data_IF_659977169925
#
_entry.id   IF_659977169925
#
_cell.length_a   1.000
_cell.length_b   1.000
_cell.length_c   1.000
_cell.angle_alpha   90.00
_cell.angle_beta   90.00
_cell.angle_gamma   90.00
#
_symmetry.space_group_name_H-M   'P 1'
#
loop_
_entity.id
_entity.type
_entity.pdbx_description
1 polymer ?
#
# COMPACT_ATOMS: atom_id res chain seq x y z
N UNK A 1 -24.58 56.34 30.17
CA UNK A 1 -25.06 55.51 29.88
C UNK A 1 -23.72 55.03 29.18
N UNK A 2 -22.75 54.22 29.63
CA UNK A 2 -21.45 53.30 28.60
C UNK A 2 -22.34 52.25 28.01
N UNK A 3 -22.21 52.51 26.48
CA UNK A 3 -21.99 51.17 26.13
C UNK A 3 -20.97 50.76 26.17
N UNK A 4 -21.01 49.39 26.22
CA UNK A 4 -20.28 48.05 26.43
C UNK A 4 -20.28 47.84 24.94
N UNK A 5 -18.77 47.89 24.41
CA UNK A 5 -18.36 47.38 22.95
C UNK A 5 -17.95 45.76 22.97
N UNK A 6 -18.49 44.53 22.98
CA UNK A 6 -18.15 43.43 23.08
C UNK A 6 -17.72 42.96 21.39
N UNK A 7 -15.97 43.08 21.44
CA UNK A 7 -15.17 42.68 20.42
C UNK A 7 -15.35 41.04 20.60
N UNK A 8 -16.06 40.64 19.70
CA UNK A 8 -16.06 38.74 18.80
C UNK A 8 -15.19 38.79 18.23
N UNK A 9 -14.04 38.15 18.85
CA UNK A 9 -12.68 37.48 17.82
C UNK A 9 -13.12 36.05 17.66
N UNK A 10 -13.73 36.30 16.76
CA UNK A 10 -13.65 34.79 15.59
C UNK A 10 -12.17 34.32 15.27
N UNK A 11 -12.17 33.50 15.96
CA UNK A 11 -11.12 32.64 15.74
C UNK A 11 -10.93 31.50 14.90
N UNK A 12 -10.77 32.34 13.58
CA UNK A 12 -10.30 31.20 12.21
C UNK A 12 -9.21 29.89 12.58
N UNK A 13 -10.04 28.92 12.71
CA UNK A 13 -9.04 27.65 12.72
C UNK A 13 -9.03 27.27 11.36
N UNK A 14 -8.28 28.16 10.74
CA UNK A 14 -7.28 27.64 9.38
C UNK A 14 -7.35 26.27 9.63
N UNK A 15 -8.44 25.22 9.36
CA UNK A 15 -8.14 23.80 8.67
C UNK A 15 -6.95 24.01 7.90
N UNK A 16 -5.70 23.33 8.15
CA UNK A 16 -4.35 23.31 7.72
C UNK A 16 -5.20 22.11 6.69
N UNK A 17 -5.49 22.24 5.36
CA UNK A 17 -5.70 20.86 4.39
C UNK A 17 -4.66 20.83 3.92
N UNK A 18 -3.62 19.78 4.59
CA UNK A 18 -2.73 19.09 4.00
C UNK A 18 -2.83 18.16 3.25
N UNK A 19 -3.00 18.58 1.92
CA UNK A 19 -3.24 18.15 0.34
C UNK A 19 -2.49 16.55 0.67
N UNK A 20 -2.93 15.21 0.42
CA UNK A 20 -2.21 14.16 0.64
C UNK A 20 -1.18 14.23 -0.78
N UNK A 21 -0.34 13.91 -0.35
CA UNK A 21 1.12 14.19 -1.75
C UNK A 21 1.47 12.74 -2.37
N UNK A 22 0.97 12.62 -3.70
CA UNK A 22 1.35 11.38 -4.40
C UNK A 22 3.28 11.39 -4.59
N UNK A 23 3.50 10.54 -3.61
CA UNK A 23 4.95 10.44 -3.51
C UNK A 23 5.81 9.06 -4.56
N UNK A 24 4.51 8.10 -5.06
CA UNK A 24 5.10 7.08 -6.03
C UNK A 24 3.87 6.90 -6.86
N UNK A 25 4.26 6.79 -7.80
CA UNK A 25 3.38 5.72 -8.79
C UNK A 25 4.03 5.83 -10.02
N UNK A 26 3.36 3.93 -9.64
CA UNK A 26 3.79 3.08 -11.39
C UNK A 26 2.76 2.93 -12.40
N UNK A 27 2.34 3.46 -12.94
CA UNK A 27 1.55 2.98 -14.67
C UNK A 27 1.89 2.26 -15.45
N UNK A 28 3.40 1.46 -15.42
CA UNK A 28 3.61 0.59 -16.08
C UNK A 28 3.82 1.07 -17.55
N UNK A 29 3.52 2.45 -18.05
CA UNK A 29 3.56 2.96 -19.29
C UNK A 29 5.43 3.55 -19.93
N UNK A 30 6.02 3.01 -18.64
CA UNK A 30 7.38 3.84 -18.91
C UNK A 30 8.01 2.40 -18.12
N UNK A 31 8.50 1.41 -18.69
CA UNK A 31 9.29 0.47 -18.67
C UNK A 31 10.25 -0.32 -19.68
N UNK A 32 11.52 0.37 -18.95
CA UNK A 32 12.46 -0.41 -20.24
C UNK A 32 13.31 -1.17 -19.34
N UNK A 33 14.07 -2.46 -19.88
CA UNK A 33 15.28 -3.13 -19.40
C UNK A 33 14.65 -3.24 -17.83
N UNK A 34 13.61 -3.86 -17.30
CA UNK A 34 13.14 -4.29 -16.31
C UNK A 34 12.93 -2.97 -15.07
N UNK A 35 13.01 -1.58 -15.44
CA UNK A 35 13.05 -0.46 -14.84
C UNK A 35 11.64 0.11 -14.61
N UNK A 36 11.20 0.04 -13.81
CA UNK A 36 9.35 0.27 -13.86
C UNK A 36 9.55 2.22 -13.12
N UNK A 37 9.57 3.17 -14.10
CA UNK A 37 9.32 4.44 -14.06
C UNK A 37 8.85 5.23 -13.14
N UNK A 38 9.00 5.81 -12.34
CA UNK A 38 8.16 6.36 -10.94
C UNK A 38 7.78 8.06 -11.67
N UNK A 39 6.33 7.71 -11.98
CA UNK A 39 5.52 9.09 -12.87
C UNK A 39 5.79 10.26 -11.72
N UNK A 40 6.27 9.90 -10.37
CA UNK A 40 5.85 11.65 -9.57
C UNK A 40 7.30 12.17 -9.65
N UNK A 41 7.22 13.47 -8.90
CA UNK A 41 8.64 13.83 -8.90
C UNK A 41 10.00 13.72 -7.62
N UNK A 42 9.17 12.64 -7.20
CA UNK A 42 10.63 11.67 -6.24
C UNK A 42 11.20 10.67 -7.43
N UNK A 43 10.98 10.53 -7.74
CA UNK A 43 11.91 9.38 -8.94
C UNK A 43 12.29 7.87 -8.13
N UNK A 44 11.34 7.45 -7.28
CA UNK A 44 11.36 6.11 -6.70
C UNK A 44 11.50 5.14 -7.55
N UNK A 45 12.27 4.82 -8.89
CA UNK A 45 11.77 4.22 -9.49
C UNK A 45 11.83 2.78 -8.57
N UNK A 46 11.43 1.65 -9.64
CA UNK A 46 11.32 0.60 -8.96
C UNK A 46 11.72 -0.64 -10.41
N UNK A 47 12.20 -1.96 -9.91
CA UNK A 47 12.74 -2.86 -10.96
C UNK A 47 11.80 -4.13 -10.67
N UNK A 48 11.35 -4.71 -12.14
CA UNK A 48 10.66 -6.03 -12.21
C UNK A 48 12.15 -7.12 -11.79
N UNK A 49 11.46 -7.90 -11.29
CA UNK A 49 12.31 -8.98 -10.87
C UNK A 49 12.04 -10.10 -11.03
N UNK A 50 12.85 -11.22 -10.91
CA UNK A 50 12.81 -12.52 -11.51
C UNK A 50 11.35 -13.02 -12.59
N UNK A 51 10.54 -13.45 -12.38
CA UNK A 51 9.25 -13.56 -13.69
C UNK A 51 8.38 -12.51 -14.32
N UNK A 52 8.73 -10.86 -13.68
CA UNK A 52 7.93 -10.31 -13.45
C UNK A 52 8.12 -9.64 -15.02
N UNK A 53 7.41 -9.37 -16.06
CA UNK A 53 7.34 -8.74 -16.82
C UNK A 53 6.28 -7.82 -17.11
N UNK A 54 7.00 -6.64 -18.35
CA UNK A 54 5.84 -5.60 -18.52
C UNK A 54 4.69 -6.50 -19.54
N UNK A 55 3.69 -6.41 -19.64
CA UNK A 55 2.26 -6.81 -20.80
C UNK A 55 1.69 -5.47 -20.78
N UNK A 56 1.52 -5.33 -22.47
CA UNK A 56 0.31 -4.03 -22.78
C UNK A 56 -1.04 -5.10 -23.17
N UNK A 57 -1.75 -4.30 -22.78
CA UNK A 57 -3.25 -4.45 -22.85
C UNK A 57 -3.63 -3.20 -23.49
N UNK A 58 -5.70 -3.84 -24.37
CA UNK A 58 -6.05 -2.49 -24.86
C UNK A 58 -6.26 -1.21 -23.76
N UNK A 59 -6.25 -1.57 -22.49
CA UNK A 59 -6.87 -0.70 -21.48
C UNK A 59 -5.72 -0.08 -20.73
N UNK A 60 -4.47 -0.30 -21.03
CA UNK A 60 -3.24 0.19 -21.06
C UNK A 60 -2.22 -0.85 -20.42
N UNK A 61 -0.88 -0.86 -19.80
CA UNK A 61 -0.59 -1.90 -19.42
C UNK A 61 -0.51 -2.07 -17.99
N UNK A 62 0.17 -3.17 -17.95
CA UNK A 62 0.66 -3.90 -16.46
C UNK A 62 1.80 -4.68 -16.28
N UNK A 63 2.31 -4.53 -15.02
CA UNK A 63 3.59 -5.93 -14.63
C UNK A 63 2.57 -7.20 -14.45
N UNK A 64 3.15 -8.32 -15.03
CA UNK A 64 2.81 -9.50 -15.34
C UNK A 64 3.57 -10.23 -14.14
N UNK A 65 3.31 -10.49 -12.74
CA UNK A 65 4.31 -11.27 -12.21
C UNK A 65 4.41 -12.84 -12.80
N UNK A 66 3.80 -13.42 -13.42
CA UNK A 66 3.83 -15.08 -14.12
C UNK A 66 3.62 -15.64 -12.66
N UNK A 67 3.91 -16.79 -12.74
CA UNK A 67 3.32 -18.10 -12.53
C UNK A 67 4.96 -18.73 -11.31
N UNK A 68 5.81 -17.59 -11.41
CA UNK A 68 7.24 -18.37 -10.76
C UNK A 68 7.34 -16.75 -9.56
N UNK A 69 8.67 -16.73 -9.26
CA UNK A 69 9.30 -15.96 -8.40
C UNK A 69 9.16 -13.74 -9.28
N UNK A 70 8.12 -14.16 -9.73
CA UNK A 70 8.06 -12.41 -9.81
C UNK A 70 7.44 -11.99 -9.24
N UNK A 71 8.11 -10.28 -9.34
CA UNK A 71 7.80 -9.24 -7.91
C UNK A 71 8.00 -8.25 -9.11
N UNK A 72 7.83 -6.88 -7.74
CA UNK A 72 8.20 -5.03 -8.22
C UNK A 72 8.82 -4.91 -6.88
N UNK A 73 10.38 -4.49 -7.16
CA UNK A 73 11.40 -4.35 -6.16
C UNK A 73 10.78 -2.66 -6.36
N UNK A 74 10.30 -1.55 -4.78
CA UNK A 74 10.68 -0.23 -5.26
C UNK A 74 11.79 0.08 -4.67
N UNK A 75 12.53 -0.08 -4.10
CA UNK A 75 13.96 0.52 -4.02
C UNK A 75 13.45 0.85 -2.52
N UNK A 76 15.05 0.83 -1.71
CA UNK A 76 15.07 2.13 -0.57
C UNK A 76 14.68 2.98 -0.07
N UNK A 77 14.43 3.66 -1.07
CA UNK A 77 14.09 5.52 -1.03
C UNK A 77 12.95 5.30 -0.55
N UNK A 78 11.69 5.02 -1.02
CA UNK A 78 10.48 4.76 -0.66
C UNK A 78 10.20 4.26 0.95
N UNK A 79 11.34 3.51 1.24
CA UNK A 79 11.62 3.13 2.77
C UNK A 79 11.52 4.61 3.84
N UNK A 80 12.60 4.82 3.43
CA UNK A 80 13.24 6.21 4.23
C UNK A 80 12.25 7.39 4.16
N UNK A 81 11.43 7.32 3.02
CA UNK A 81 10.33 8.34 2.78
C UNK A 81 9.41 7.90 3.90
N UNK A 82 8.64 6.62 4.25
CA UNK A 82 7.66 5.98 5.18
C UNK A 82 8.02 6.24 6.30
N UNK A 83 9.57 5.90 6.95
CA UNK A 83 9.89 6.37 8.00
C UNK A 83 9.73 7.90 8.47
N UNK A 84 9.88 8.93 7.74
CA UNK A 84 9.52 9.98 7.75
C UNK A 84 7.93 10.46 8.19
N UNK A 85 7.23 10.27 7.84
CA UNK A 85 5.87 10.53 8.04
C UNK A 85 4.56 9.64 8.45
N UNK A 86 3.21 10.49 8.96
CA UNK A 86 2.87 10.05 9.98
C UNK A 86 1.40 9.51 9.76
N UNK A 87 1.41 9.99 8.34
CA UNK A 87 0.04 9.21 7.93
C UNK A 87 0.45 9.11 6.64
N UNK A 88 -0.16 7.82 5.82
CA UNK A 88 0.03 7.42 4.35
C UNK A 88 -1.25 6.57 3.85
N UNK A 89 -1.05 6.63 2.81
CA UNK A 89 -2.20 5.76 1.84
C UNK A 89 -0.89 4.82 0.70
N UNK A 90 -1.28 3.59 0.84
CA UNK A 90 -0.56 2.51 0.08
C UNK A 90 -1.98 2.12 -1.12
N UNK A 91 -1.82 2.40 -2.38
CA UNK A 91 -3.27 1.97 -3.44
C UNK A 91 -2.44 0.87 -4.64
N UNK A 92 -2.93 -0.52 -4.50
CA UNK A 92 -2.74 -1.06 -5.84
C UNK A 92 -3.87 -1.84 -6.41
N UNK A 93 -3.67 -1.40 -8.01
CA UNK A 93 -4.71 -1.98 -8.69
C UNK A 93 -4.39 -3.38 -9.15
N UNK A 94 -5.30 -4.66 -8.92
CA UNK A 94 -4.60 -5.86 -9.21
C UNK A 94 -5.24 -6.94 -9.74
N UNK A 95 -5.05 -7.90 -10.44
CA UNK A 95 -6.10 -8.54 -10.83
C UNK A 95 -5.47 -10.27 -10.66
N UNK A 96 -5.94 -11.01 -10.04
CA UNK A 96 -5.24 -12.33 -10.12
C UNK A 96 -5.76 -13.44 -10.88
N UNK A 97 -5.25 -14.27 -11.60
CA UNK A 97 -5.76 -15.58 -12.83
C UNK A 97 -6.53 -16.38 -11.68
N UNK A 98 -8.16 -16.56 -12.72
CA UNK A 98 -8.58 -17.75 -12.22
C UNK A 98 -7.83 -19.12 -11.26
N UNK A 99 -6.77 -19.09 -12.50
CA UNK A 99 -5.94 -20.39 -12.28
C UNK A 99 -4.95 -20.51 -11.03
N UNK A 100 -4.63 -19.59 -10.73
CA UNK A 100 -3.70 -19.20 -9.74
C UNK A 100 -4.00 -20.04 -8.12
N UNK A 101 -3.08 -20.98 -7.74
CA UNK A 101 -3.30 -21.15 -6.74
C UNK A 101 -2.46 -20.90 -5.60
N UNK A 102 -3.16 -20.40 -4.84
CA UNK A 102 -2.76 -19.28 -3.46
C UNK A 102 -3.29 -20.07 -2.37
N UNK A 103 -2.48 -20.70 -1.69
CA UNK A 103 -2.23 -21.42 -1.17
C UNK A 103 -1.77 -21.70 0.44
N UNK A 104 -1.58 -21.13 1.38
CA UNK A 104 -0.38 -21.41 2.46
C UNK A 104 -0.14 -20.01 2.71
N UNK A 105 0.87 -19.64 3.39
CA UNK A 105 1.46 -18.28 3.77
C UNK A 105 2.04 -17.53 2.52
N UNK A 106 2.11 -16.20 2.25
CA UNK A 106 2.65 -15.50 1.66
C UNK A 106 1.66 -14.42 0.99
N UNK A 107 1.82 -14.83 -0.26
CA UNK A 107 0.64 -13.61 -1.27
C UNK A 107 1.19 -12.21 -0.74
N UNK A 108 1.89 -11.35 -0.67
CA UNK A 108 2.08 -9.89 -0.29
C UNK A 108 1.53 -9.29 -1.59
N UNK A 109 0.52 -8.43 -1.85
CA UNK A 109 0.34 -7.39 -2.52
C UNK A 109 1.58 -6.01 -1.53
N UNK A 110 1.73 -6.09 -1.09
CA UNK A 110 2.50 -5.12 -0.96
C UNK A 110 3.57 -5.52 0.45
N UNK A 111 4.73 -5.16 0.50
CA UNK A 111 5.50 -5.43 1.85
C UNK A 111 6.88 -4.26 2.10
N UNK A 112 6.45 -3.63 3.61
CA UNK A 112 7.41 -2.69 3.88
C UNK A 112 8.28 -3.48 5.11
N UNK A 113 9.43 -3.65 5.19
CA UNK A 113 10.24 -4.71 5.91
C UNK A 113 11.87 -3.67 6.29
N UNK A 114 11.94 -3.94 7.13
CA UNK A 114 13.75 -3.44 7.81
C UNK A 114 14.36 -4.55 7.55
N UNK A 115 14.23 -5.49 7.56
CA UNK A 115 15.27 -6.83 7.67
C UNK A 115 14.16 -8.12 6.98
N UNK A 116 15.07 -8.60 5.96
CA UNK A 116 14.64 -10.05 6.15
C UNK A 116 14.42 -11.13 6.59
N UNK A 117 12.94 -11.67 6.79
CA UNK A 117 12.18 -13.12 7.57
C UNK A 117 11.51 -12.07 8.40
N UNK A 118 11.14 -10.81 7.89
CA UNK A 118 9.84 -10.00 9.02
C UNK A 118 9.28 -8.86 8.07
N UNK A 119 8.65 -8.28 8.34
CA UNK A 119 7.43 -7.52 7.90
C UNK A 119 6.97 -6.33 8.41
N UNK A 120 7.60 -4.87 9.18
CA UNK A 120 6.46 -4.31 9.58
C UNK A 120 5.16 -3.61 9.11
N UNK A 121 4.55 -3.59 7.93
CA UNK A 121 3.63 -3.43 7.36
C UNK A 121 3.65 -4.15 6.12
N UNK A 122 2.25 -4.85 5.76
CA UNK A 122 1.81 -5.69 5.02
C UNK A 122 0.68 -5.60 4.25
N UNK A 123 0.10 -5.58 3.11
CA UNK A 123 -1.14 -5.91 2.51
C UNK A 123 -0.61 -7.41 2.05
N UNK A 124 -2.14 -8.17 2.49
CA UNK A 124 -2.05 -9.96 1.69
C UNK A 124 -3.15 -9.67 0.90
N UNK A 125 -2.66 -11.05 -0.33
CA UNK A 125 -4.09 -11.24 -0.92
C UNK A 125 -4.77 -12.29 -0.18
N UNK A 126 -4.45 -12.52 1.29
CA UNK A 126 -4.73 -14.22 2.08
C UNK A 126 -6.43 -13.76 2.56
N UNK A 127 -7.25 -14.79 2.78
CA UNK A 127 -8.38 -15.10 2.58
C UNK A 127 -9.06 -13.81 3.65
N UNK A 128 -7.98 -13.57 5.05
CA UNK A 128 -8.29 -12.92 6.03
C UNK A 128 -7.93 -11.79 6.43
N UNK A 129 -6.52 -11.72 6.29
CA UNK A 129 -5.75 -10.51 6.42
C UNK A 129 -5.13 -9.28 5.36
N UNK A 130 -6.09 -8.12 5.00
CA UNK A 130 -5.61 -7.76 3.80
C UNK A 130 -4.91 -6.64 4.05
N UNK A 131 -4.67 -6.50 5.50
CA UNK A 131 -3.57 -5.41 6.71
C UNK A 131 -2.72 -5.82 7.54
N UNK A 132 -1.60 -5.92 7.70
CA UNK A 132 -1.16 -6.42 8.92
C UNK A 132 0.30 -5.51 9.09
N UNK A 133 0.35 -5.02 10.47
CA UNK A 133 1.14 -4.24 11.20
C UNK A 133 2.09 -4.61 12.50
N UNK A 134 3.04 -4.89 12.39
CA UNK A 134 3.87 -5.34 13.35
C UNK A 134 4.74 -4.03 13.90
N UNK A 135 4.50 -4.29 15.60
CA UNK A 135 4.99 -3.64 16.07
C UNK A 135 6.84 -3.92 16.69
N UNK A 136 7.29 -3.13 17.30
CA UNK A 136 8.96 -2.45 17.30
C UNK A 136 9.35 -4.21 18.06
N UNK A 137 8.72 -4.56 18.59
CA UNK A 137 9.31 -5.91 19.30
C UNK A 137 8.82 -7.53 18.94
N UNK A 138 8.09 -7.41 17.29
CA UNK A 138 7.90 -8.76 16.98
C UNK A 138 8.98 -9.29 15.47
N UNK A 139 9.90 -9.07 15.95
CA UNK A 139 11.10 -9.69 15.23
C UNK A 139 10.71 -11.33 15.31
N UNK A 140 10.83 -11.49 14.35
CA UNK A 140 10.41 -13.20 14.14
C UNK A 140 9.04 -14.13 15.52
N UNK A 141 8.47 -12.92 15.45
CA UNK A 141 7.18 -13.25 16.38
C UNK A 141 5.87 -12.83 15.59
N UNK A 142 4.72 -13.83 15.49
CA UNK A 142 3.36 -13.44 15.44
C UNK A 142 2.60 -12.72 16.47
N UNK A 143 3.84 -12.64 17.45
CA UNK A 143 3.44 -12.13 18.87
C UNK A 143 2.84 -10.35 19.28
N UNK A 144 2.90 -9.68 17.88
CA UNK A 144 2.36 -8.29 18.06
C UNK A 144 1.91 -7.65 17.08
N UNK A 145 1.27 -8.36 16.48
CA UNK A 145 0.07 -7.74 15.15
C UNK A 145 -0.96 -6.57 15.43
N UNK A 146 -1.06 -5.96 14.47
CA UNK A 146 -2.27 -5.23 14.44
C UNK A 146 -2.86 -5.38 12.81
N UNK A 147 -4.46 -6.14 13.02
CA UNK A 147 -4.90 -6.93 11.81
C UNK A 147 -6.43 -5.96 11.81
N UNK A 148 -6.29 -5.60 10.03
CA UNK A 148 -7.58 -5.42 9.27
C UNK A 148 -8.11 -6.78 8.70
N UNK A 149 -8.81 -7.27 9.07
CA UNK A 149 -9.58 -9.15 8.19
C UNK A 149 -10.82 -8.41 7.64
N UNK A 150 -10.68 -8.99 6.19
CA UNK A 150 -12.52 -8.52 5.21
C UNK A 150 -13.17 -10.19 5.44
N UNK A 151 -13.01 -10.74 6.33
CA UNK A 151 -13.82 -12.53 6.63
C UNK A 151 -13.47 -13.41 5.24
N UNK A 152 -13.64 -12.97 4.15
CA UNK A 152 -13.81 -13.54 2.46
C UNK A 152 -11.98 -13.74 1.76
N UNK A 153 -11.99 -14.17 1.43
CA UNK A 153 -10.92 -14.56 -0.19
C UNK A 153 -11.50 -13.03 -1.02
N UNK A 154 -10.70 -12.89 -1.94
CA UNK A 154 -10.60 -11.53 -2.70
C UNK A 154 -10.82 -12.21 -3.54
N UNK A 155 -11.54 -11.68 -4.42
CA UNK A 155 -12.19 -12.21 -5.90
C UNK A 155 -11.07 -12.38 -7.02
N UNK A 156 -11.08 -13.67 -8.32
CA UNK A 156 -10.14 -13.94 -9.23
C UNK A 156 -10.42 -13.51 -10.07
N UNK A 157 -9.71 -13.22 -11.16
CA UNK A 157 -10.45 -13.10 -12.81
C UNK A 157 -10.89 -11.52 -12.83
N UNK A 158 -11.13 -11.00 -12.23
CA UNK A 158 -11.57 -9.44 -11.60
C UNK A 158 -9.99 -8.67 -11.71
N UNK A 159 -10.05 -7.32 -11.85
CA UNK A 159 -9.70 -6.55 -11.37
C UNK A 159 -9.87 -5.88 -10.26
N UNK A 160 -9.40 -5.76 -9.28
CA UNK A 160 -9.72 -5.28 -7.90
C UNK A 160 -8.91 -3.81 -7.79
N UNK A 161 -9.39 -3.10 -7.04
CA UNK A 161 -8.21 -1.94 -6.44
C UNK A 161 -8.73 -1.78 -4.73
N UNK A 162 -7.60 -2.11 -4.43
CA UNK A 162 -7.31 -2.12 -2.91
C UNK A 162 -6.87 -0.48 -2.46
N UNK A 163 -7.39 -0.32 -1.53
CA UNK A 163 -6.66 0.95 -0.84
C UNK A 163 -6.52 0.97 1.00
N UNK A 164 -5.80 1.14 1.19
CA UNK A 164 -5.16 1.12 3.05
C UNK A 164 -4.69 2.56 2.83
N UNK A 165 -5.42 3.25 4.09
CA UNK A 165 -5.03 4.33 4.70
C UNK A 165 -4.47 4.63 5.94
N UNK A 166 -4.29 5.39 6.61
CA UNK A 166 -3.62 4.92 8.06
C UNK A 166 -3.16 6.54 8.30
N UNK A 167 -3.91 7.13 9.24
CA UNK A 167 -3.88 8.66 10.19
C UNK A 167 -3.48 8.65 11.84
N UNK A 168 -2.41 8.43 12.08
CA UNK A 168 -1.89 7.83 13.52
C UNK A 168 -2.21 6.61 13.74
N UNK A 169 -3.22 6.14 14.68
CA UNK A 169 -2.74 4.79 14.94
C UNK A 169 -4.74 4.24 14.00
N UNK A 170 -5.47 5.00 13.56
CA UNK A 170 -6.13 4.64 12.99
C UNK A 170 -6.25 4.30 11.35
N UNK A 171 -6.25 2.81 10.90
CA UNK A 171 -6.26 2.29 9.73
C UNK A 171 -7.63 1.97 9.17
N UNK A 172 -7.72 2.15 7.81
CA UNK A 172 -8.86 2.14 7.09
C UNK A 172 -8.66 1.12 6.21
N UNK A 173 -9.54 0.14 5.34
CA UNK A 173 -9.07 -0.59 4.36
C UNK A 173 -10.19 -0.49 3.35
N UNK A 174 -9.74 -0.30 2.24
CA UNK A 174 -11.19 0.03 0.94
C UNK A 174 -10.53 -1.37 -0.06
N UNK A 175 -12.00 -1.59 -0.34
CA UNK A 175 -11.85 -2.43 -1.67
C UNK A 175 -12.93 -1.53 -2.92
N UNK A 176 -12.57 -1.58 -3.60
CA UNK A 176 -13.41 -0.82 -5.08
C UNK A 176 -14.05 0.65 -4.84
N UNK A 177 -13.24 1.34 -3.97
CA UNK A 177 -13.68 2.19 -2.90
C UNK A 177 -14.73 2.71 -1.90
N UNK A 178 -14.80 1.43 -2.00
CA UNK A 178 -15.87 1.31 -0.43
C UNK A 178 -15.20 1.02 0.67
N UNK A 179 -15.35 1.25 1.90
CA UNK A 179 -14.54 0.89 2.99
C UNK A 179 -15.26 -0.52 3.39
N UNK A 180 -14.44 -1.46 3.79
CA UNK A 180 -14.88 -2.62 4.13
C UNK A 180 -14.03 -2.99 5.44
N UNK A 181 -13.13 -2.33 6.10
CA UNK A 181 -12.79 -2.55 7.43
C UNK A 181 -12.26 -1.51 7.89
N UNK A 182 -12.11 -1.10 8.99
CA UNK A 182 -11.54 -0.03 9.87
C UNK A 182 -10.65 -0.81 11.43
N UNK A 183 -9.68 -0.39 12.06
CA UNK A 183 -9.12 -0.84 13.09
C UNK A 183 -8.33 0.87 13.38
N UNK A 184 -8.74 0.98 14.80
CA UNK A 184 -8.24 2.40 15.50
C UNK A 184 -6.81 2.19 16.04
N UNK A 185 -6.78 0.56 16.26
CA UNK A 185 -6.04 0.91 17.64
C UNK A 185 -4.43 -0.07 16.47
N UNK A 186 -4.23 0.99 15.33
CA UNK A 186 -3.10 0.02 14.78
C UNK A 186 -1.44 0.72 15.26
N UNK A 187 -0.50 0.07 14.79
CA UNK A 187 0.52 0.84 15.49
C UNK A 187 0.42 2.23 14.52
N UNK A 188 1.00 3.23 15.08
CA UNK A 188 1.64 4.62 14.51
C UNK A 188 2.91 4.32 13.78
N UNK A 189 3.15 4.81 12.81
CA UNK A 189 4.35 4.41 11.52
C UNK A 189 5.65 5.01 12.59
N UNK A 190 5.91 5.68 13.02
CA UNK A 190 6.92 5.96 14.18
C UNK A 190 7.33 4.66 15.01
N UNK A 191 5.62 3.83 15.66
CA UNK A 191 6.56 2.35 15.94
C UNK A 191 6.79 1.21 15.52
N UNK A 192 5.93 1.61 13.98
CA UNK A 192 5.83 0.66 12.91
C UNK A 192 7.57 0.56 12.64
N UNK A 193 8.09 1.86 12.39
CA UNK A 193 9.92 2.23 11.61
C UNK A 193 10.30 2.69 13.02
N UNK A 194 10.78 2.00 13.90
CA UNK A 194 11.59 2.77 14.78
C UNK A 194 12.77 3.22 14.51
N UNK A 195 13.25 2.32 14.23
CA UNK A 195 14.99 2.56 14.22
C UNK A 195 15.38 2.75 13.23
N UNK A 196 14.79 2.07 11.84
CA UNK A 196 15.28 1.72 10.67
C UNK A 196 14.39 2.14 9.45
N UNK A 197 14.72 2.77 8.49
CA UNK A 197 14.25 2.60 7.43
C UNK A 197 13.56 1.12 6.56
N UNK A 198 12.73 1.33 6.26
CA UNK A 198 12.16 -0.21 5.22
C UNK A 198 13.32 -0.03 4.18
N UNK A 199 13.93 -1.24 3.86
CA UNK A 199 15.42 -1.75 3.03
C UNK A 199 14.48 -2.26 2.02
N UNK A 200 13.24 -3.12 2.24
CA UNK A 200 12.83 -4.63 1.26
C UNK A 200 11.39 -4.23 1.61
N UNK A 201 10.97 -3.33 0.22
CA UNK A 201 9.99 -2.79 -0.08
C UNK A 201 9.25 -3.16 -1.61
N UNK A 202 8.33 -4.55 -1.50
CA UNK A 202 8.17 -5.19 -2.77
C UNK A 202 6.35 -5.09 -2.85
N UNK A 203 6.38 -5.59 -4.11
CA UNK A 203 4.89 -5.58 -4.59
C UNK A 203 5.12 -7.27 -4.96
N UNK A 204 4.25 -7.97 -4.77
CA UNK A 204 4.19 -9.29 -5.09
C UNK A 204 4.73 -9.92 -4.32
N UNK A 205 5.48 -9.73 -3.59
CA UNK A 205 6.89 -11.10 -2.79
C UNK A 205 6.82 -10.48 -1.10
N UNK A 206 6.90 -11.72 -0.28
CA UNK A 206 7.20 -11.72 1.20
C UNK A 206 8.33 -11.58 1.80
N UNK A 207 8.87 -10.74 2.73
CA UNK A 207 10.23 -10.85 2.96
C UNK A 207 10.53 -12.43 3.46
N UNK A 208 9.47 -13.13 3.90
CA UNK A 208 10.34 -14.23 4.31
C UNK A 208 10.78 -15.60 3.45
N UNK A 209 11.58 -16.10 3.90
CA UNK A 209 12.44 -17.06 3.19
C UNK A 209 11.41 -18.05 3.36
N UNK A 210 10.89 -18.66 2.22
CA UNK A 210 10.37 -19.85 1.95
C UNK A 210 8.62 -19.12 1.95
N UNK A 211 8.20 -18.28 1.97
CA UNK A 211 7.22 -17.68 1.25
C UNK A 211 7.04 -17.95 0.25
N UNK A 212 5.68 -18.17 -0.02
CA UNK A 212 4.92 -18.18 -1.48
C UNK A 212 5.43 -16.31 -2.38
N UNK A 213 5.45 -16.70 -3.69
CA UNK A 213 5.34 -15.28 -4.25
C UNK A 213 3.34 -14.92 -4.35
N UNK A 214 3.07 -13.80 -4.70
CA UNK A 214 1.77 -13.59 -5.34
C UNK A 214 1.80 -13.72 -7.02
N UNK A 215 2.08 -15.29 -6.86
CA UNK A 215 2.13 -15.94 -8.48
C UNK A 215 0.85 -15.77 -9.66
N UNK A 216 0.52 -15.58 -10.68
CA UNK A 216 -0.54 -15.35 -11.36
C UNK A 216 -1.17 -14.45 -11.12
N UNK A 217 -0.31 -13.14 -11.07
CA UNK A 217 -0.77 -11.83 -10.11
C UNK A 217 -0.32 -10.62 -11.78
N UNK A 218 -1.13 -9.81 -11.95
CA UNK A 218 -1.27 -9.16 -12.78
C UNK A 218 -1.36 -7.19 -11.94
N UNK A 219 -0.36 -6.87 -11.93
CA UNK A 219 -0.47 -5.13 -11.24
C UNK A 219 -0.39 -4.11 -12.18
N UNK A 220 -1.65 -3.36 -12.09
CA UNK A 220 -1.76 -2.15 -13.31
C UNK A 220 -1.90 -0.86 -12.44
N UNK A 221 -1.47 -0.94 -11.52
CA UNK A 221 -1.35 0.56 -10.87
C UNK A 221 -0.86 0.66 -9.16
N UNK A 222 0.16 1.12 -8.85
CA UNK A 222 0.73 1.27 -7.52
C UNK A 222 1.05 2.38 -6.85
N UNK A 223 0.53 2.93 -6.07
CA UNK A 223 0.24 4.46 -5.61
C UNK A 223 0.79 4.51 -3.79
N UNK A 224 1.71 5.28 -3.78
CA UNK A 224 2.12 5.80 -2.49
C UNK A 224 1.56 7.56 -1.95
N UNK A 225 1.14 7.81 -1.02
CA UNK A 225 0.37 9.13 -0.33
C UNK A 225 1.03 9.21 0.74
N UNK A 226 2.27 10.31 0.82
CA UNK A 226 2.51 11.07 1.77
C UNK A 226 1.04 11.80 2.54
N UNK A 227 0.56 11.19 3.53
CA UNK A 227 -0.91 11.51 4.22
C UNK A 227 -2.02 10.62 3.68
N UNK A 228 -3.12 10.42 4.67
CA UNK A 228 -3.83 9.52 4.78
C UNK A 228 -5.46 10.03 3.83
N UNK A 229 -5.42 9.39 2.38
CA UNK A 229 -6.60 9.39 1.60
C UNK A 229 -7.93 9.69 2.62
N UNK A 230 -9.47 10.46 2.01
CA UNK A 230 -10.63 10.51 2.59
C UNK A 230 -10.95 9.35 2.09
N UNK A 231 -12.01 8.94 2.28
CA UNK A 231 -13.25 8.17 1.53
C UNK A 231 -13.57 8.90 0.61
N UNK A 232 -13.91 9.88 0.42
CA UNK A 232 -14.90 10.75 -0.73
C UNK A 232 -13.44 10.36 -1.82
N UNK A 233 -11.82 10.74 -1.86
CA UNK A 233 -11.04 10.83 -2.75
C UNK A 233 -10.68 9.27 -3.18
N UNK A 234 -10.92 8.28 -2.09
CA UNK A 234 -10.22 6.70 -2.51
C UNK A 234 -11.43 6.52 -3.28
N UNK A 235 -12.87 6.66 -3.09
CA UNK A 235 -13.87 6.55 -4.24
C UNK A 235 -13.68 6.97 -5.48
N UNK A 236 -13.16 8.48 -5.88
CA UNK A 236 -12.94 9.25 -6.69
C UNK A 236 -11.26 8.45 -7.54
N UNK A 237 -10.75 8.14 -6.78
CA UNK A 237 -9.27 7.06 -7.55
C UNK A 237 -9.75 5.99 -8.10
N UNK A 238 -10.64 5.09 -6.94
CA UNK A 238 -11.14 3.52 -7.76
C UNK A 238 -11.61 3.75 -8.55
N UNK A 239 -12.84 4.71 -9.00
CA UNK A 239 -13.71 4.99 -10.12
C UNK A 239 -12.52 5.10 -11.37
N UNK A 240 -11.40 5.71 -11.54
CA UNK A 240 -10.99 6.29 -12.20
C UNK A 240 -10.07 4.48 -12.63
N UNK A 241 -9.74 3.92 -11.88
CA UNK A 241 -8.37 2.51 -11.46
C UNK A 241 -9.56 1.13 -12.45
N UNK A 242 -11.28 1.74 -12.27
CA UNK A 242 -11.82 0.57 -12.77
C UNK A 242 -12.42 0.32 -13.80
N UNK A 243 -12.51 1.84 -14.34
CA UNK A 243 -12.71 2.05 -15.83
C UNK A 243 -11.55 1.67 -16.89
#
# INVERSE_FOLDING_TARGET
MKKLLILTIATLMGAQCFSQKLILHYDFKKAENGLVTDRTKSHYDGSLMGSAKIESAQNGNYADLGYGNGYIDMGSNIGKKLQSIDEFTVAVKYKVDEKASLQGNGYFLWAFSTLEQNTQHEGRYHAYKLNVQRGENSIGGWANETIIEIGKQSEKGKWLHVVYTQKGSVGTLYLNGQQVDANNDMFTLDRTFPDEAPAFNWIGRAPFKGDAFLAGTKIADVRVYDGALTAKQVKKLSKKQLK
#
